data_IF_687765944067
#
_entry.id   IF_687765944067
#
_cell.length_a   1.000
_cell.length_b   1.000
_cell.length_c   1.000
_cell.angle_alpha   90.00
_cell.angle_beta   90.00
_cell.angle_gamma   90.00
#
_symmetry.space_group_name_H-M   'P 1'
#
loop_
_entity.id
_entity.type
_entity.pdbx_description
1 polymer ?
#
# COMPACT_ATOMS: atom_id res chain seq x y z
N UNK A 1 -20.17 1.03 -28.50
CA UNK A 1 -19.25 0.41 -29.33
C UNK A 1 -17.83 0.53 -27.92
N UNK A 2 -17.39 2.27 -27.54
CA UNK A 2 -16.42 2.21 -26.42
C UNK A 2 -16.73 1.14 -25.71
N UNK A 3 -17.86 1.16 -24.81
CA UNK A 3 -18.05 0.08 -23.91
C UNK A 3 -18.08 -1.58 -24.28
N UNK A 4 -18.04 -2.02 -25.72
CA UNK A 4 -18.03 -3.10 -26.52
C UNK A 4 -16.14 -3.37 -26.57
N UNK A 5 -16.17 -2.49 -27.11
CA UNK A 5 -14.43 -2.48 -27.57
C UNK A 5 -13.57 -2.40 -25.82
N UNK A 6 -13.70 -2.15 -24.84
CA UNK A 6 -13.17 -2.03 -23.36
C UNK A 6 -13.60 -3.60 -22.79
N UNK A 7 -14.96 -3.83 -23.12
CA UNK A 7 -15.07 -5.41 -22.57
C UNK A 7 -14.13 -6.20 -23.72
N UNK A 8 -14.05 -5.95 -24.92
CA UNK A 8 -13.15 -6.83 -25.77
C UNK A 8 -11.93 -7.06 -25.67
N UNK A 9 -10.91 -5.82 -24.85
CA UNK A 9 -9.65 -5.95 -24.57
C UNK A 9 -9.52 -6.46 -23.03
N UNK A 10 -10.70 -6.92 -22.23
CA UNK A 10 -10.59 -7.28 -21.04
C UNK A 10 -11.24 -8.61 -21.38
N UNK A 11 -11.72 -9.03 -22.17
CA UNK A 11 -11.88 -10.52 -23.59
C UNK A 11 -10.47 -10.93 -23.43
N UNK A 12 -9.78 -10.47 -24.17
CA UNK A 12 -8.40 -10.76 -24.28
C UNK A 12 -7.45 -11.28 -23.59
N UNK A 13 -7.57 -10.21 -22.24
CA UNK A 13 -6.65 -10.68 -21.04
C UNK A 13 -7.43 -11.79 -20.60
N UNK A 14 -8.75 -11.75 -20.10
CA UNK A 14 -9.74 -13.18 -20.06
C UNK A 14 -9.15 -14.53 -20.80
N UNK A 15 -8.79 -14.21 -21.76
CA UNK A 15 -8.52 -15.58 -22.57
C UNK A 15 -6.71 -16.44 -22.51
N UNK A 16 -5.97 -15.16 -22.00
CA UNK A 16 -4.68 -15.89 -21.74
C UNK A 16 -5.27 -16.73 -20.43
N UNK A 17 -5.83 -16.03 -19.53
CA UNK A 17 -6.06 -17.08 -18.09
C UNK A 17 -5.73 -18.96 -18.66
N UNK A 18 -6.82 -19.11 -19.71
CA UNK A 18 -6.89 -20.66 -19.73
C UNK A 18 -5.60 -21.30 -19.98
N UNK A 19 -4.57 -21.09 -20.13
CA UNK A 19 -3.34 -21.44 -20.70
C UNK A 19 -2.63 -22.06 -19.12
N UNK A 20 -2.87 -23.34 -18.70
CA UNK A 20 -2.51 -24.03 -17.13
C UNK A 20 -1.09 -24.85 -18.10
N UNK A 21 -0.01 -24.12 -17.82
CA UNK A 21 1.62 -24.60 -18.06
C UNK A 21 2.06 -23.46 -17.34
N UNK A 22 3.42 -24.35 -16.82
CA UNK A 22 4.61 -24.37 -15.51
C UNK A 22 4.36 -23.22 -14.70
N UNK A 23 4.51 -23.13 -13.75
CA UNK A 23 4.10 -21.81 -12.59
C UNK A 23 5.36 -21.29 -12.46
N UNK A 24 5.52 -20.18 -12.07
CA UNK A 24 6.67 -19.12 -11.66
C UNK A 24 6.50 -18.43 -10.59
N UNK A 25 5.86 -19.93 -9.62
CA UNK A 25 5.50 -19.26 -8.21
C UNK A 25 6.62 -19.52 -6.84
N UNK A 26 6.63 -18.75 -6.29
CA UNK A 26 7.64 -18.77 -5.00
C UNK A 26 7.12 -18.56 -3.47
N UNK A 27 6.99 -18.89 -2.90
CA UNK A 27 6.33 -19.40 -1.67
C UNK A 27 7.37 -18.68 -0.40
N UNK A 28 6.86 -17.92 -0.15
CA UNK A 28 7.58 -17.55 1.29
C UNK A 28 7.26 -18.79 1.96
N UNK A 29 8.41 -18.67 3.46
CA UNK A 29 8.44 -19.72 3.85
C UNK A 29 7.32 -21.10 4.56
N UNK A 30 7.55 -22.15 4.82
CA UNK A 30 7.34 -22.78 5.92
C UNK A 30 8.23 -23.37 7.16
N UNK A 31 7.71 -22.95 7.98
CA UNK A 31 9.28 -23.44 9.34
C UNK A 31 8.89 -25.27 9.45
N UNK A 32 9.75 -25.89 8.72
CA UNK A 32 9.83 -27.11 8.65
C UNK A 32 11.09 -27.58 9.57
N UNK A 33 10.71 -28.65 10.39
CA UNK A 33 11.50 -29.65 11.27
C UNK A 33 12.80 -30.12 9.91
N UNK A 34 13.90 -30.44 10.52
CA UNK A 34 15.25 -30.57 10.27
C UNK A 34 15.21 -32.64 9.86
N UNK A 35 15.31 -32.72 8.68
CA UNK A 35 16.64 -33.96 8.27
C UNK A 35 17.29 -33.82 7.65
N UNK A 36 18.40 -34.37 8.33
CA UNK A 36 20.00 -34.57 7.95
C UNK A 36 20.32 -34.92 6.11
N UNK A 37 20.73 -34.25 5.18
CA UNK A 37 22.03 -35.28 4.54
C UNK A 37 22.86 -34.26 4.09
N UNK A 38 23.86 -34.46 3.57
CA UNK A 38 24.76 -33.44 3.43
C UNK A 38 25.17 -33.67 2.44
N UNK A 39 25.50 -32.12 1.11
CA UNK A 39 26.58 -31.99 0.41
C UNK A 39 26.99 -30.44 0.18
N UNK A 40 28.01 -29.95 0.70
CA UNK A 40 28.24 -28.94 1.33
C UNK A 40 29.47 -28.27 -0.03
N UNK A 41 28.80 -27.71 -1.15
CA UNK A 41 30.08 -26.82 -2.03
C UNK A 41 29.33 -25.37 -2.32
N UNK A 42 30.36 -24.59 -1.71
CA UNK A 42 30.11 -22.87 -1.19
C UNK A 42 29.49 -22.23 -2.51
N UNK A 43 28.58 -21.48 -2.47
CA UNK A 43 28.31 -20.15 -3.38
C UNK A 43 27.52 -19.57 -1.97
N UNK A 44 28.14 -18.73 -1.38
CA UNK A 44 27.54 -17.44 -0.62
C UNK A 44 26.32 -16.60 -1.60
N UNK A 45 25.50 -17.00 -1.50
CA UNK A 45 23.98 -16.30 -1.94
C UNK A 45 23.57 -16.37 -0.52
N UNK A 46 23.18 -15.04 0.12
CA UNK A 46 22.43 -14.65 1.36
C UNK A 46 20.81 -14.70 0.49
N UNK A 47 20.42 -16.08 -0.09
CA UNK A 47 19.26 -16.01 -1.16
C UNK A 47 17.93 -15.99 0.13
N UNK A 48 17.05 -14.60 0.23
CA UNK A 48 15.70 -14.88 0.65
C UNK A 48 15.09 -16.25 0.34
N UNK A 49 14.48 -17.10 1.82
CA UNK A 49 13.85 -18.44 1.73
C UNK A 49 12.79 -18.55 0.84
N UNK A 50 13.01 -18.33 -1.28
CA UNK A 50 12.17 -18.70 -1.85
C UNK A 50 11.82 -20.44 -2.11
N UNK A 51 11.03 -20.97 -1.60
CA UNK A 51 10.56 -22.31 -2.26
C UNK A 51 9.19 -22.47 -2.98
N UNK A 52 9.73 -23.75 -3.94
CA UNK A 52 8.64 -23.64 -4.92
C UNK A 52 7.18 -24.01 -4.48
N UNK A 53 6.16 -24.02 -5.24
CA UNK A 53 4.30 -24.00 -4.61
C UNK A 53 4.41 -25.87 -4.37
N UNK A 54 4.17 -26.14 -3.48
CA UNK A 54 3.02 -27.34 -2.83
C UNK A 54 1.98 -27.46 -3.61
N UNK A 55 1.72 -28.75 -4.01
CA UNK A 55 0.54 -28.57 -4.63
C UNK A 55 -0.39 -28.64 -3.69
N UNK A 56 -0.42 -28.67 -2.37
CA UNK A 56 -2.07 -28.56 -1.39
C UNK A 56 -2.30 -27.45 -1.15
N UNK A 57 -1.49 -25.96 -1.67
CA UNK A 57 -1.71 -24.63 -1.52
C UNK A 57 -2.40 -24.00 -2.97
N UNK A 58 -2.50 -25.12 -3.36
CA UNK A 58 -3.61 -24.57 -4.76
C UNK A 58 -4.99 -25.48 -4.71
N UNK A 59 -4.93 -25.92 -3.26
CA UNK A 59 -6.65 -26.38 -3.33
C UNK A 59 -7.56 -25.52 -2.61
N UNK A 60 -8.93 -25.26 -3.63
CA UNK A 60 -9.27 -23.93 -3.20
C UNK A 60 -10.44 -24.66 -2.43
N UNK A 61 -11.58 -23.90 -1.60
CA UNK A 61 -12.30 -24.03 -0.63
C UNK A 61 -13.35 -23.54 -1.71
N UNK A 62 -14.22 -24.70 -1.45
CA UNK A 62 -15.64 -24.22 -2.13
C UNK A 62 -16.57 -23.71 -0.66
N UNK A 63 -17.07 -22.70 -0.50
CA UNK A 63 -18.35 -22.47 -0.08
C UNK A 63 -19.68 -21.26 -0.68
N UNK A 64 -20.45 -21.89 -0.48
CA UNK A 64 -21.54 -21.36 -1.38
C UNK A 64 -21.64 -21.05 -2.58
N UNK A 65 -21.08 -21.90 -3.62
CA UNK A 65 -21.10 -21.70 -4.95
C UNK A 65 -19.59 -21.12 -5.55
N UNK A 66 -18.59 -20.75 -4.32
CA UNK A 66 -17.72 -19.80 -4.71
C UNK A 66 -16.70 -20.23 -4.09
N UNK A 67 -15.58 -20.03 -4.43
CA UNK A 67 -14.05 -20.39 -4.58
C UNK A 67 -13.71 -19.79 -3.48
N UNK A 68 -12.82 -19.61 -2.37
CA UNK A 68 -11.94 -18.99 -1.78
C UNK A 68 -10.41 -19.95 -1.32
N UNK A 69 -9.75 -18.57 -1.09
CA UNK A 69 -8.48 -19.13 -0.96
C UNK A 69 -8.32 -20.24 0.58
N UNK A 70 -7.03 -21.25 0.71
CA UNK A 70 -7.06 -22.67 1.80
C UNK A 70 -5.90 -22.36 2.67
N UNK A 71 -5.36 -21.51 1.96
CA UNK A 71 -3.74 -20.88 2.68
C UNK A 71 -4.36 -19.88 3.75
N UNK A 72 -4.36 -20.25 5.17
CA UNK A 72 -4.89 -19.32 6.27
C UNK A 72 -6.38 -19.68 6.13
N UNK A 73 -7.05 -20.60 5.78
CA UNK A 73 -8.64 -20.66 5.82
C UNK A 73 -9.10 -20.25 6.54
N UNK A 74 -10.07 -19.70 5.69
CA UNK A 74 -11.20 -18.41 6.80
C UNK A 74 -10.89 -17.08 7.16
N UNK A 75 -9.59 -16.84 6.76
CA UNK A 75 -9.00 -15.01 7.62
C UNK A 75 -9.56 -14.28 6.03
N UNK A 76 -9.71 -14.26 4.97
CA UNK A 76 -10.26 -13.96 3.78
C UNK A 76 -11.37 -14.16 3.61
N UNK A 77 -12.32 -13.17 3.18
CA UNK A 77 -13.53 -12.90 2.86
C UNK A 77 -14.26 -13.06 1.91
N UNK A 78 -12.97 -12.44 0.60
CA UNK A 78 -13.42 -12.55 -0.89
C UNK A 78 -13.22 -13.61 -1.45
N UNK A 79 -13.51 -13.82 -2.53
CA UNK A 79 -13.60 -15.18 -3.39
C UNK A 79 -12.26 -15.10 -4.23
N UNK A 80 -12.21 -16.54 -4.97
CA UNK A 80 -11.25 -16.01 -6.09
C UNK A 80 -11.31 -16.62 -7.69
N UNK A 81 -12.60 -17.17 -7.59
CA UNK A 81 -13.27 -17.68 -8.55
C UNK A 81 -12.83 -16.26 -9.78
N UNK A 82 -12.89 -17.13 -11.32
CA UNK A 82 -13.06 -16.68 -12.56
C UNK A 82 -14.05 -14.92 -12.68
N UNK A 83 -15.29 -15.27 -11.65
CA UNK A 83 -16.10 -14.12 -12.07
C UNK A 83 -15.35 -12.84 -10.80
N UNK A 84 -14.82 -13.07 -9.40
CA UNK A 84 -14.13 -11.83 -9.45
C UNK A 84 -13.06 -11.84 -9.82
N UNK A 85 -11.82 -12.46 -10.82
CA UNK A 85 -10.89 -12.27 -11.09
C UNK A 85 -11.59 -11.07 -12.36
N UNK A 86 -12.33 -11.37 -13.73
CA UNK A 86 -12.97 -10.77 -14.43
C UNK A 86 -13.28 -9.19 -13.71
N UNK A 87 -14.16 -9.45 -12.64
CA UNK A 87 -14.29 -8.14 -11.71
C UNK A 87 -13.25 -7.06 -11.39
N UNK A 88 -11.90 -8.13 -10.84
CA UNK A 88 -11.17 -6.77 -10.26
C UNK A 88 -10.05 -6.41 -11.59
N UNK A 89 -10.15 -7.17 -12.72
CA UNK A 89 -9.64 -6.16 -14.28
C UNK A 89 -10.93 -5.47 -14.35
N UNK A 90 -12.36 -5.33 -14.42
CA UNK A 90 -13.37 -4.21 -14.46
C UNK A 90 -12.73 -2.76 -13.80
N UNK A 91 -12.44 -3.03 -12.34
CA UNK A 91 -12.13 -2.51 -11.13
C UNK A 91 -10.07 -1.72 -11.95
N UNK A 92 -9.89 -2.78 -12.40
CA UNK A 92 -7.74 -1.68 -12.95
C UNK A 92 -8.72 -0.65 -13.93
N UNK A 93 -9.85 -1.17 -14.58
CA UNK A 93 -10.10 -0.27 -15.79
C UNK A 93 -10.81 1.02 -15.72
N UNK A 94 -11.46 1.05 -14.30
CA UNK A 94 -11.78 2.11 -13.55
C UNK A 94 -11.11 2.99 -13.08
N UNK A 95 -9.62 2.69 -12.58
CA UNK A 95 -8.62 3.39 -12.31
C UNK A 95 -8.21 4.37 -13.02
N UNK A 96 -7.45 3.01 -13.93
CA UNK A 96 -7.51 4.37 -15.68
C UNK A 96 -8.27 5.18 -16.16
N UNK A 97 -10.00 5.00 -15.87
CA UNK A 97 -10.45 6.15 -16.43
C UNK A 97 -10.81 7.17 -15.37
N UNK A 98 -10.39 7.03 -14.40
CA UNK A 98 -9.93 7.85 -12.80
C UNK A 98 -8.88 8.61 -13.42
N UNK A 99 -7.36 8.27 -13.43
CA UNK A 99 -6.50 8.89 -13.59
C UNK A 99 -6.16 8.54 -15.70
N UNK A 100 -6.89 9.16 -16.34
CA UNK A 100 -6.95 9.59 -17.62
C UNK A 100 -5.99 8.41 -18.62
N UNK A 101 -6.16 7.07 -18.06
CA UNK A 101 -5.34 6.34 -18.69
C UNK A 101 -4.06 5.86 -17.88
N UNK A 102 -3.63 6.36 -16.50
CA UNK A 102 -2.44 6.17 -16.13
C UNK A 102 -2.74 5.22 -14.80
N UNK A 103 -1.80 4.50 -14.66
CA UNK A 103 -1.48 3.37 -13.48
C UNK A 103 -1.47 3.89 -12.04
N UNK A 104 -0.73 5.22 -12.03
CA UNK A 104 -0.77 5.87 -11.01
C UNK A 104 -0.40 7.57 -11.23
N UNK A 105 -0.83 8.14 -9.70
CA UNK A 105 0.32 9.58 -10.18
C UNK A 105 0.92 10.10 -9.41
N UNK A 106 1.78 9.12 -8.73
CA UNK A 106 3.17 9.50 -8.28
C UNK A 106 4.08 9.74 -9.16
N UNK A 107 5.37 10.05 -9.00
CA UNK A 107 6.64 9.65 -10.09
C UNK A 107 6.86 9.10 -10.35
N UNK A 108 6.96 8.03 -9.96
CA UNK A 108 7.59 6.56 -10.77
C UNK A 108 6.44 5.88 -11.95
N UNK A 109 5.04 6.16 -12.17
CA UNK A 109 4.55 6.02 -13.00
C UNK A 109 4.34 6.75 -14.10
N UNK A 110 5.36 7.92 -14.18
CA UNK A 110 5.95 8.91 -15.45
C UNK A 110 7.08 8.24 -15.99
N UNK A 111 6.69 8.85 -17.55
CA UNK A 111 7.90 8.00 -18.37
C UNK A 111 9.47 7.88 -17.78
N UNK A 112 9.70 9.07 -17.23
CA UNK A 112 10.81 9.60 -16.90
C UNK A 112 11.05 8.78 -15.91
N UNK A 113 10.67 7.92 -14.85
CA UNK A 113 10.80 7.09 -13.73
C UNK A 113 12.05 6.53 -13.49
N UNK A 114 12.69 6.20 -12.33
CA UNK A 114 13.89 6.12 -11.92
C UNK A 114 13.52 5.10 -10.92
N UNK A 115 12.66 4.35 -10.80
CA UNK A 115 12.35 3.52 -10.25
C UNK A 115 13.06 2.05 -10.42
N UNK A 116 13.49 1.21 -9.49
CA UNK A 116 13.94 0.04 -10.01
C UNK A 116 13.77 -1.18 -9.52
N UNK A 117 13.11 -1.40 -8.23
CA UNK A 117 12.10 -2.05 -7.22
C UNK A 117 11.40 -1.69 -7.07
N UNK A 118 10.05 -2.24 -7.38
CA UNK A 118 8.88 -1.82 -7.31
C UNK A 118 8.18 -3.07 -6.52
N UNK A 119 6.66 -2.87 -5.95
CA UNK A 119 6.43 -3.99 -4.54
C UNK A 119 4.60 -3.60 -5.40
N UNK A 120 3.94 -4.12 -5.77
CA UNK A 120 2.20 -4.24 -6.34
C UNK A 120 1.85 -5.35 -4.46
N UNK A 121 1.30 -4.55 -3.82
CA UNK A 121 0.64 -5.37 -2.65
C UNK A 121 -0.67 -5.38 -2.44
N UNK A 122 -1.04 -7.23 -2.53
CA UNK A 122 -2.13 -7.43 -2.78
C UNK A 122 -2.51 -7.43 -4.31
N UNK A 123 -1.43 -7.77 -5.09
CA UNK A 123 -1.60 -7.92 -6.80
C UNK A 123 -2.88 -8.57 -7.79
N UNK A 124 -3.61 -9.05 -6.67
CA UNK A 124 -5.23 -9.47 -7.48
C UNK A 124 -4.83 -10.60 -8.47
N UNK A 125 -5.30 -9.95 -9.85
CA UNK A 125 -4.84 -10.69 -10.72
C UNK A 125 -3.66 -10.35 -11.66
N UNK A 126 -2.95 -9.51 -11.02
CA UNK A 126 -1.41 -8.95 -11.23
C UNK A 126 -1.35 -8.06 -12.57
N UNK A 127 -3.01 -7.23 -12.91
CA UNK A 127 -3.12 -7.05 -14.20
C UNK A 127 -2.10 -5.72 -14.02
N UNK A 128 -2.51 -5.18 -12.68
CA UNK A 128 -1.45 -3.39 -12.43
C UNK A 128 0.02 -3.88 -12.68
N UNK A 129 0.58 -4.94 -11.85
CA UNK A 129 1.80 -5.18 -12.43
C UNK A 129 2.51 -5.30 -13.30
N UNK A 130 1.82 -5.98 -13.81
CA UNK A 130 2.08 -6.65 -15.49
C UNK A 130 1.58 -5.34 -16.48
N UNK A 131 0.56 -4.64 -16.29
CA UNK A 131 0.54 -3.29 -17.48
C UNK A 131 1.70 -2.21 -16.87
N UNK A 132 2.43 -2.15 -15.29
CA UNK A 132 3.83 -1.35 -15.36
C UNK A 132 5.06 -1.60 -15.68
N UNK A 133 4.91 -3.14 -15.51
CA UNK A 133 6.15 -4.10 -16.32
C UNK A 133 6.68 -3.63 -17.61
N UNK A 134 5.10 -3.59 -18.57
CA UNK A 134 5.27 -3.24 -19.90
C UNK A 134 5.67 -1.88 -19.86
N UNK A 135 5.21 -0.76 -19.24
CA UNK A 135 5.59 0.23 -19.67
C UNK A 135 6.67 0.42 -18.41
N UNK A 136 7.37 0.54 -17.75
CA UNK A 136 8.73 -0.10 -17.09
C UNK A 136 9.86 -1.09 -17.60
N UNK A 137 10.31 -1.62 -18.38
CA UNK A 137 10.82 -2.22 -18.70
C UNK A 137 12.24 -2.36 -17.71
N UNK A 138 12.31 -1.63 -17.40
CA UNK A 138 13.91 -1.04 -16.69
C UNK A 138 13.45 -1.40 -15.10
N UNK A 139 12.37 -1.72 -14.54
CA UNK A 139 12.04 -1.74 -13.49
C UNK A 139 11.97 -3.47 -13.09
N UNK A 140 12.04 -3.64 -12.05
CA UNK A 140 11.83 -5.10 -11.24
C UNK A 140 10.25 -5.24 -10.77
N UNK A 141 9.05 -5.93 -11.02
CA UNK A 141 8.38 -5.89 -10.38
C UNK A 141 7.54 -7.03 -9.73
N UNK A 142 7.71 -6.77 -7.98
CA UNK A 142 7.33 -8.10 -7.30
C UNK A 142 5.91 -7.83 -7.27
N UNK A 143 4.22 -8.68 -7.44
CA UNK A 143 3.69 -8.35 -6.79
C UNK A 143 2.93 -9.61 -5.89
N UNK A 144 3.01 -9.48 -5.01
CA UNK A 144 2.22 -10.04 -3.53
C UNK A 144 0.54 -10.62 -3.20
N UNK A 145 0.32 -11.70 -3.64
CA UNK A 145 -1.14 -11.67 -3.02
C UNK A 145 -1.19 -13.24 -2.23
N UNK A 146 -2.27 -13.42 -1.28
CA UNK A 146 -2.40 -14.36 -0.57
C UNK A 146 -3.10 -16.13 -1.56
N UNK A 147 -3.84 -15.56 -2.85
CA UNK A 147 -4.20 -16.30 -3.51
C UNK A 147 -3.15 -16.26 -5.44
N UNK A 148 -2.91 -17.93 -5.39
CA UNK A 148 -1.73 -17.86 -6.42
C UNK A 148 -3.20 -17.82 -8.00
N UNK A 149 -3.38 -16.49 -8.31
CA UNK A 149 -4.61 -16.07 -9.50
C UNK A 149 -4.10 -15.39 -10.22
N UNK A 150 -2.43 -15.36 -10.56
CA UNK A 150 -2.25 -14.46 -11.39
C UNK A 150 -1.52 -15.00 -12.59
N UNK A 151 -1.91 -14.59 -14.24
CA UNK A 151 -1.16 -15.39 -15.56
C UNK A 151 0.09 -15.86 -15.35
N UNK A 152 0.25 -17.29 -16.40
CA UNK A 152 1.94 -17.83 -16.59
C UNK A 152 2.55 -17.13 -16.95
N UNK A 153 2.05 -16.02 -18.31
CA UNK A 153 2.45 -15.48 -19.18
C UNK A 153 3.02 -13.56 -18.80
N UNK A 154 3.47 -13.43 -18.03
CA UNK A 154 4.00 -12.01 -17.66
C UNK A 154 5.61 -11.22 -18.50
N UNK A 155 5.18 -9.99 -18.20
CA UNK A 155 6.77 -9.56 -19.00
C UNK A 155 7.61 -10.26 -17.82
N UNK A 156 9.25 -10.16 -18.46
CA UNK A 156 10.11 -11.31 -17.99
C UNK A 156 10.61 -10.50 -16.62
N UNK A 157 10.29 -8.83 -16.23
CA UNK A 157 10.76 -7.95 -15.29
C UNK A 157 9.51 -8.12 -14.10
N UNK A 158 8.60 -8.84 -14.22
CA UNK A 158 7.17 -8.95 -13.44
C UNK A 158 7.55 -10.55 -12.98
N UNK A 159 6.88 -10.14 -11.74
CA UNK A 159 7.07 -12.17 -10.71
C UNK A 159 6.25 -11.99 -9.74
N UNK A 160 5.81 -12.92 -9.16
CA UNK A 160 4.96 -13.06 -8.06
C UNK A 160 4.81 -14.09 -7.52
N UNK A 161 4.71 -13.48 -5.87
CA UNK A 161 4.88 -14.09 -4.27
C UNK A 161 3.71 -14.35 -4.17
N UNK A 162 3.76 -15.96 -3.39
CA UNK A 162 2.21 -16.24 -2.41
C UNK A 162 3.09 -15.83 -0.81
N UNK A 163 2.43 -14.64 -0.75
CA UNK A 163 2.68 -14.36 0.84
C UNK A 163 1.10 -13.70 1.17
N UNK A 164 1.58 -13.58 2.69
CA UNK A 164 0.72 -12.68 3.70
C UNK A 164 1.08 -11.47 4.52
N UNK A 165 0.71 -10.42 3.43
CA UNK A 165 0.74 -8.90 3.73
C UNK A 165 1.13 -8.38 5.17
N UNK A 166 0.23 -9.22 6.21
CA UNK A 166 -0.43 -8.88 7.75
C UNK A 166 1.45 -9.85 8.60
N UNK A 167 2.03 -10.18 7.83
CA UNK A 167 3.29 -10.67 8.38
C UNK A 167 4.45 -10.01 8.26
N UNK A 168 5.41 -10.47 8.80
CA UNK A 168 6.74 -9.96 8.72
C UNK A 168 7.89 -10.13 7.17
N UNK A 169 7.82 -8.92 6.76
CA UNK A 169 8.32 -8.72 5.43
C UNK A 169 10.21 -8.94 5.35
N UNK A 170 10.35 -10.14 4.69
CA UNK A 170 11.87 -10.54 4.71
C UNK A 170 12.44 -10.61 3.31
N UNK A 171 12.53 -9.24 2.93
CA UNK A 171 12.97 -8.78 1.70
C UNK A 171 14.47 -8.40 1.52
N UNK A 172 15.59 -9.07 1.07
CA UNK A 172 16.61 -8.53 1.29
C UNK A 172 16.81 -7.38 0.80
N UNK A 173 16.45 -6.61 0.12
CA UNK A 173 16.30 -5.16 -0.08
C UNK A 173 15.12 -4.16 -0.24
N UNK A 174 15.18 -2.73 0.01
CA UNK A 174 14.23 -2.47 0.09
C UNK A 174 13.96 -1.73 -1.02
N UNK A 175 12.29 -1.46 -1.70
CA UNK A 175 11.64 -1.01 -2.72
C UNK A 175 11.87 0.72 -3.17
N UNK A 176 12.00 1.05 -4.33
CA UNK A 176 11.34 2.44 -4.66
C UNK A 176 10.57 2.95 -5.10
N UNK A 177 9.11 2.08 -5.10
CA UNK A 177 7.86 1.75 -5.17
C UNK A 177 7.25 1.17 -4.40
N UNK A 178 6.24 1.01 -3.51
CA UNK A 178 5.46 0.54 -3.29
C UNK A 178 3.94 0.72 -3.85
N UNK A 179 3.38 0.32 -4.29
CA UNK A 179 1.96 -0.02 -4.81
C UNK A 179 1.06 -0.82 -3.77
N UNK A 180 -0.33 0.10 -3.69
CA UNK A 180 -1.06 -0.51 -2.97
C UNK A 180 -2.48 -0.27 -3.13
N UNK A 181 -4.00 -1.25 -3.62
CA UNK A 181 -4.54 -0.91 -3.91
C UNK A 181 -6.03 -1.45 -3.63
N UNK A 182 -7.12 -0.99 -2.79
CA UNK A 182 -7.95 -1.64 -2.41
C UNK A 182 -8.33 -2.68 -1.31
N UNK A 183 -6.89 -2.36 -0.70
CA UNK A 183 -6.92 -3.50 0.21
C UNK A 183 -7.37 -2.91 1.69
N UNK A 184 -8.57 -1.94 1.84
CA UNK A 184 -9.31 -1.68 3.03
C UNK A 184 -10.56 -2.91 3.21
N UNK A 185 -10.72 -4.36 2.29
CA UNK A 185 -11.15 -5.55 2.63
C UNK A 185 -10.67 -6.45 3.46
N UNK A 186 -8.97 -6.21 3.34
CA UNK A 186 -8.03 -7.15 3.01
C UNK A 186 -6.82 -6.73 4.46
N UNK A 187 -6.77 -5.85 4.57
CA UNK A 187 -5.49 -5.56 6.05
C UNK A 187 -6.35 -5.53 7.30
N UNK A 188 -5.54 -6.16 7.94
CA UNK A 188 -6.30 -5.98 9.30
C UNK A 188 -5.85 -4.92 10.11
N UNK A 189 -4.48 -4.10 10.23
CA UNK A 189 -3.99 -3.32 11.08
C UNK A 189 -3.25 -2.13 10.11
N UNK A 190 -4.17 -1.08 9.58
CA UNK A 190 -3.28 -0.05 8.71
C UNK A 190 -2.18 0.20 9.66
N UNK A 191 -1.83 0.70 10.68
CA UNK A 191 -1.02 1.21 11.29
C UNK A 191 0.36 0.32 11.35
N UNK A 192 0.57 -0.96 11.50
CA UNK A 192 1.47 -1.70 11.22
C UNK A 192 1.76 -2.19 9.67
N UNK A 193 0.89 -2.63 8.74
CA UNK A 193 0.36 -2.26 7.94
C UNK A 193 1.96 -0.92 6.47
N UNK A 194 1.13 -0.05 7.04
CA UNK A 194 1.67 1.59 6.62
C UNK A 194 3.44 1.23 7.68
N UNK A 195 3.38 0.82 8.21
CA UNK A 195 4.52 0.76 9.34
C UNK A 195 5.82 -0.35 8.28
N UNK A 196 5.13 -1.39 8.14
CA UNK A 196 5.81 -2.31 7.20
C UNK A 196 6.41 -2.06 5.92
N UNK A 197 5.53 -1.27 5.13
CA UNK A 197 5.60 -0.34 3.98
C UNK A 197 6.67 0.62 4.40
N UNK A 198 6.75 1.43 5.41
CA UNK A 198 7.63 2.43 5.37
C UNK A 198 9.44 1.94 5.46
N UNK A 199 9.19 0.92 6.39
CA UNK A 199 10.52 0.06 6.76
C UNK A 199 11.05 -0.77 5.18
N UNK A 200 10.33 -0.97 4.38
CA UNK A 200 10.88 -1.65 3.10
C UNK A 200 11.02 -1.13 1.64
N UNK A 201 10.96 1.03 2.13
CA UNK A 201 11.25 1.37 1.44
C UNK A 201 12.27 2.43 1.33
N UNK A 202 12.51 2.86 0.21
CA UNK A 202 14.10 3.25 -0.03
C UNK A 202 13.87 4.81 0.99
N UNK A 203 15.55 5.07 0.81
CA UNK A 203 15.22 6.67 1.05
C UNK A 203 15.07 7.27 0.03
N UNK A 204 13.84 7.75 0.06
CA UNK A 204 13.38 9.22 -1.20
C UNK A 204 12.27 8.08 -1.74
N UNK A 205 12.15 7.21 -1.92
CA UNK A 205 11.28 6.14 -2.79
C UNK A 205 9.54 6.55 -2.75
N UNK A 206 9.03 5.94 -2.87
CA UNK A 206 7.49 6.16 -3.17
C UNK A 206 6.31 5.41 -2.51
N UNK A 207 5.71 5.61 -1.86
CA UNK A 207 4.37 4.34 -1.72
C UNK A 207 3.08 5.56 -2.10
N UNK A 208 2.53 4.43 -2.92
CA UNK A 208 1.06 4.99 -3.65
C UNK A 208 0.43 4.11 -3.44
N UNK A 209 -0.99 4.99 -2.12
CA UNK A 209 -2.15 4.09 -2.03
C UNK A 209 -3.18 4.25 -2.97
N UNK A 210 -4.30 3.41 -3.41
CA UNK A 210 -5.47 3.87 -4.24
C UNK A 210 -6.53 3.10 -3.42
N UNK A 211 -7.14 3.82 -2.79
CA UNK A 211 -8.12 2.99 -1.88
C UNK A 211 -9.60 3.67 -1.81
N UNK A 212 -10.05 3.33 -1.32
CA UNK A 212 -12.02 3.61 -1.00
C UNK A 212 -12.65 3.58 0.35
N UNK A 213 -13.38 4.86 0.37
CA UNK A 213 -14.31 4.60 1.65
C UNK A 213 -15.19 3.89 1.46
N UNK A 214 -15.28 2.58 2.46
CA UNK A 214 -16.20 1.47 2.45
C UNK A 214 -17.98 1.85 2.47
N UNK A 215 -18.01 3.63 3.16
CA UNK A 215 -19.51 4.13 3.22
C UNK A 215 -19.62 4.75 2.29
N UNK A 216 -20.43 4.96 1.05
CA UNK A 216 -21.25 5.28 0.39
C UNK A 216 -21.34 6.94 0.77
N UNK A 217 -21.33 8.06 -0.35
CA UNK A 217 -21.73 9.35 0.19
C UNK A 217 -22.71 9.95 -1.39
N UNK A 218 -23.22 10.79 -0.28
CA UNK A 218 -23.89 11.33 -1.46
C UNK A 218 -24.08 13.42 -1.01
N UNK A 219 -24.14 13.87 -1.63
CA UNK A 219 -23.73 15.50 -1.78
C UNK A 219 -25.10 15.87 -1.26
N UNK A 220 -26.25 15.89 -2.23
CA UNK A 220 -28.02 15.99 -2.11
C UNK A 220 -28.64 15.71 -1.38
N UNK A 221 -28.20 14.66 -0.49
CA UNK A 221 -28.70 13.82 0.87
C UNK A 221 -30.02 12.60 0.05
N UNK A 222 -29.90 12.34 -1.43
CA UNK A 222 -30.44 11.21 -2.43
C UNK A 222 -30.63 9.85 -1.40
N UNK A 223 -29.14 9.41 -0.99
CA UNK A 223 -28.84 8.43 -0.33
C UNK A 223 -29.44 8.77 1.27
N UNK A 224 -30.51 8.08 0.93
CA UNK A 224 -30.74 8.32 2.76
C UNK A 224 -30.44 7.20 3.67
N UNK A 225 -30.55 7.23 4.78
CA UNK A 225 -30.39 5.94 6.05
C UNK A 225 -31.46 4.98 5.73
N UNK A 226 -32.67 5.18 5.29
CA UNK A 226 -32.96 4.17 4.83
C UNK A 226 -33.39 3.22 3.70
N UNK A 227 -32.33 3.69 2.82
CA UNK A 227 -32.11 3.48 1.36
C UNK A 227 -31.41 1.82 1.58
N UNK A 228 -31.96 0.30 1.20
CA UNK A 228 -31.21 -0.28 0.91
C UNK A 228 -29.34 -0.27 1.09
N UNK A 229 -29.11 0.50 -0.19
CA UNK A 229 -27.76 0.91 -0.01
C UNK A 229 -26.80 1.77 0.66
N UNK A 230 -27.54 2.25 1.60
CA UNK A 230 -26.70 3.06 2.60
C UNK A 230 -26.64 1.91 3.64
N UNK A 231 -27.88 1.17 3.46
CA UNK A 231 -27.77 0.11 5.13
C UNK A 231 -26.69 -1.00 4.42
N UNK A 232 -26.45 -1.00 3.77
CA UNK A 232 -25.66 -2.35 2.98
C UNK A 232 -24.22 -2.25 3.29
N UNK A 233 -23.86 -0.93 2.99
CA UNK A 233 -22.60 -0.58 3.34
C UNK A 233 -21.90 -0.04 5.05
N UNK A 234 -23.50 -0.10 5.57
CA UNK A 234 -23.33 -0.34 7.41
C UNK A 234 -23.08 -1.13 7.55
N UNK A 235 -23.75 -2.34 7.39
CA UNK A 235 -23.70 -3.82 7.42
C UNK A 235 -22.54 -4.20 7.57
N UNK A 236 -21.50 -4.05 6.00
CA UNK A 236 -20.57 -4.18 5.99
C UNK A 236 -19.62 -3.70 6.42
N UNK A 237 -19.50 -2.74 7.30
CA UNK A 237 -18.63 -1.92 8.49
C UNK A 237 -18.93 -2.73 9.36
N UNK A 238 -20.04 -2.92 10.06
CA UNK A 238 -20.26 -3.39 11.52
C UNK A 238 -20.01 -4.87 11.52
N UNK A 239 -20.28 -6.12 10.23
CA UNK A 239 -19.52 -7.26 9.96
C UNK A 239 -17.96 -7.35 10.13
N UNK A 240 -17.55 -6.31 8.92
CA UNK A 240 -16.02 -6.09 9.21
C UNK A 240 -15.63 -5.74 10.52
N UNK A 241 -16.14 -5.27 11.84
CA UNK A 241 -15.43 -4.43 12.65
C UNK A 241 -15.84 -6.15 13.45
N UNK A 242 -16.88 -6.84 13.62
CA UNK A 242 -17.25 -8.00 14.23
C UNK A 242 -16.07 -8.91 13.78
N UNK A 243 -15.37 -9.43 12.82
CA UNK A 243 -14.34 -9.96 11.96
C UNK A 243 -13.08 -9.62 12.24
N UNK A 244 -13.16 -8.82 13.45
CA UNK A 244 -11.56 -8.44 13.48
C UNK A 244 -10.95 -7.36 12.40
N UNK A 245 -11.46 -7.07 11.30
CA UNK A 245 -10.54 -6.58 10.17
C UNK A 245 -11.21 -5.48 9.95
N UNK A 246 -11.65 -4.19 10.83
CA UNK A 246 -12.40 -2.87 10.46
C UNK A 246 -11.90 -1.92 9.46
N UNK A 247 -12.41 -1.49 8.64
CA UNK A 247 -12.44 -0.83 7.68
C UNK A 247 -11.59 0.46 8.09
N UNK A 248 -10.44 1.06 7.70
CA UNK A 248 -10.28 2.43 7.62
C UNK A 248 -10.79 3.54 6.95
N UNK A 249 -11.28 4.70 7.51
CA UNK A 249 -11.52 6.24 6.88
C UNK A 249 -10.13 6.55 6.03
N UNK A 250 -10.42 6.65 4.42
CA UNK A 250 -9.50 7.18 3.47
C UNK A 250 -8.85 8.30 4.36
N UNK A 251 -9.46 9.27 4.93
CA UNK A 251 -9.05 10.57 5.74
C UNK A 251 -8.18 10.28 6.74
N UNK A 252 -8.16 9.15 7.30
CA UNK A 252 -7.56 8.50 8.59
C UNK A 252 -6.29 8.34 8.07
N UNK A 253 -5.82 7.99 6.81
CA UNK A 253 -4.80 7.26 6.22
C UNK A 253 -3.47 8.65 6.42
N UNK A 254 -3.93 9.97 6.51
CA UNK A 254 -3.17 11.33 6.12
C UNK A 254 -2.07 11.13 7.63
N UNK A 255 -2.89 10.57 8.98
CA UNK A 255 -2.58 11.18 10.16
C UNK A 255 -1.36 9.61 10.30
N UNK A 256 -2.35 8.44 10.25
CA UNK A 256 -1.06 7.55 10.09
C UNK A 256 -0.10 7.27 9.56
N UNK A 257 0.03 8.16 8.54
CA UNK A 257 1.17 7.88 7.40
C UNK A 257 2.19 9.00 8.31
N UNK A 258 1.83 10.32 8.79
CA UNK A 258 2.37 10.96 9.24
C UNK A 258 3.18 10.03 10.62
N UNK A 259 2.05 10.03 10.87
CA UNK A 259 2.68 9.50 12.89
C UNK A 259 3.41 7.76 12.20
N UNK A 260 3.67 7.46 11.33
CA UNK A 260 4.34 6.27 10.95
C UNK A 260 6.24 6.56 11.04
N UNK A 261 5.81 8.15 10.12
CA UNK A 261 7.15 8.66 9.77
C UNK A 261 6.93 9.63 7.90
N UNK A 262 6.24 9.19 7.38
CA UNK A 262 6.14 9.44 5.97
C UNK A 262 5.87 11.26 5.76
N UNK A 263 6.50 11.30 4.92
CA UNK A 263 6.90 13.15 4.88
C UNK A 263 5.82 13.53 3.71
N UNK A 264 6.19 14.55 3.51
CA UNK A 264 4.98 15.48 2.13
C UNK A 264 3.50 15.09 2.04
N UNK A 265 3.09 14.20 2.46
CA UNK A 265 2.06 13.08 2.41
C UNK A 265 0.83 14.13 1.32
N UNK A 266 0.36 13.92 0.12
CA UNK A 266 -0.72 14.32 -0.75
C UNK A 266 -1.74 12.98 -0.38
N UNK A 267 -3.08 13.99 -0.54
CA UNK A 267 -4.48 12.83 -0.44
C UNK A 267 -4.84 14.29 -2.01
N UNK A 268 -5.42 13.31 -2.43
CA UNK A 268 -6.71 13.57 -4.01
C UNK A 268 -7.40 12.50 -3.51
N UNK A 269 -8.72 13.17 -3.79
CA UNK A 269 -10.16 12.91 -3.88
C UNK A 269 -10.70 12.71 -5.07
N UNK A 270 -11.20 11.60 -5.48
CA UNK A 270 -11.85 10.90 -6.41
C UNK A 270 -13.55 10.78 -6.06
N UNK A 271 -14.20 10.90 -6.60
CA UNK A 271 -15.56 10.52 -6.55
C UNK A 271 -16.21 9.20 -7.74
N UNK A 272 -16.52 7.95 -7.33
CA UNK A 272 -16.92 7.25 -8.18
C UNK A 272 -18.75 7.30 -8.58
N UNK A 273 -19.21 7.51 -9.10
CA UNK A 273 -20.67 7.59 -9.08
C UNK A 273 -21.48 6.41 -8.75
N UNK A 274 -22.31 6.08 -8.37
CA UNK A 274 -23.11 4.24 -8.25
C UNK A 274 -23.88 4.18 -9.61
N UNK A 275 -24.06 4.94 -10.50
CA UNK A 275 -24.98 4.86 -11.65
C UNK A 275 -24.66 5.80 -12.51
N UNK A 276 -25.38 6.00 -13.55
CA UNK A 276 -25.24 7.17 -14.70
C UNK A 276 -26.34 8.40 -14.44
N UNK A 277 -26.08 8.70 -12.83
CA UNK A 277 -26.72 10.02 -12.57
C UNK A 277 -26.13 10.65 -13.02
N UNK A 278 -24.45 10.77 -12.61
CA UNK A 278 -23.84 12.04 -13.25
C UNK A 278 -24.31 12.76 -14.05
N UNK A 279 -23.96 14.22 -14.54
CA UNK A 279 -24.48 14.67 -15.53
C UNK A 279 -23.04 14.90 -16.51
N UNK A 280 -21.62 15.05 -15.92
CA UNK A 280 -20.92 15.05 -16.75
C UNK A 280 -20.64 13.84 -17.64
N UNK A 281 -19.97 14.37 -18.65
CA UNK A 281 -19.98 12.21 -19.73
C UNK A 281 -18.64 11.78 -18.88
N UNK A 282 -17.85 12.32 -18.59
CA UNK A 282 -16.66 11.74 -17.86
C UNK A 282 -17.11 10.90 -16.55
N UNK A 283 -17.82 11.56 -15.76
CA UNK A 283 -18.60 10.62 -14.59
C UNK A 283 -19.88 9.91 -15.04
N UNK A 284 -20.51 10.40 -15.60
CA UNK A 284 -22.01 9.38 -16.60
C UNK A 284 -20.86 7.66 -17.23
N UNK A 285 -20.09 7.97 -17.27
CA UNK A 285 -19.29 6.60 -18.13
C UNK A 285 -18.60 6.29 -16.97
N UNK A 286 -18.26 7.24 -15.91
CA UNK A 286 -17.50 6.14 -15.01
C UNK A 286 -18.46 5.32 -13.96
N UNK A 287 -19.87 6.13 -13.93
CA UNK A 287 -21.04 5.46 -13.11
C UNK A 287 -21.25 4.33 -13.56
N UNK A 288 -21.52 3.77 -15.37
CA UNK A 288 -22.29 3.01 -16.10
C UNK A 288 -21.11 2.13 -15.63
N UNK A 289 -19.69 1.93 -15.74
CA UNK A 289 -18.58 0.85 -15.53
C UNK A 289 -18.84 0.52 -13.92
N UNK A 290 -18.73 1.29 -12.59
CA UNK A 290 -18.89 1.37 -11.63
C UNK A 290 -20.02 0.51 -11.09
N UNK A 291 -20.86 1.03 -11.72
CA UNK A 291 -22.22 0.01 -11.88
C UNK A 291 -22.33 -1.26 -11.94
N UNK A 292 -21.68 -1.89 -12.98
CA UNK A 292 -21.04 -3.17 -13.43
C UNK A 292 -20.76 -3.69 -12.13
N UNK A 293 -18.82 -2.86 -12.03
CA UNK A 293 -18.12 -3.39 -11.51
C UNK A 293 -18.88 -3.48 -9.78
N UNK A 294 -19.64 -3.17 -9.24
CA UNK A 294 -20.46 -3.11 -7.79
C UNK A 294 -21.26 -3.84 -7.99
N UNK A 295 -22.07 -4.25 -9.38
CA UNK A 295 -23.07 -5.24 -9.33
C UNK A 295 -22.76 -7.09 -9.33
N UNK A 296 -21.65 -7.09 -9.97
CA UNK A 296 -20.34 -7.89 -9.42
C UNK A 296 -20.00 -8.29 -8.11
N UNK A 297 -19.94 -7.53 -7.30
CA UNK A 297 -18.91 -7.33 -6.16
C UNK A 297 -20.20 -7.44 -4.59
N UNK A 298 -21.21 -7.34 -5.23
CA UNK A 298 -22.17 -7.32 -4.18
C UNK A 298 -22.52 -8.62 -3.44
N UNK A 299 -22.54 -9.64 -3.85
CA UNK A 299 -22.97 -11.23 -3.18
C UNK A 299 -21.13 -11.31 -2.71
N UNK A 300 -20.22 -11.30 -3.68
CA UNK A 300 -18.65 -11.47 -2.86
C UNK A 300 -18.34 -10.66 -1.77
N UNK A 301 -18.89 -9.40 -2.01
CA UNK A 301 -18.31 -8.94 -0.32
C UNK A 301 -19.42 -9.33 0.46
N UNK A 302 -21.02 -9.84 0.16
CA UNK A 302 -21.71 -9.75 1.04
C UNK A 302 -21.64 -10.84 1.75
N UNK A 303 -21.92 -12.04 1.08
CA UNK A 303 -22.59 -13.93 1.40
C UNK A 303 -21.31 -14.18 3.01
N UNK A 304 -20.28 -13.82 2.61
CA UNK A 304 -19.18 -14.33 3.70
C UNK A 304 -19.56 -12.99 5.25
N UNK A 305 -19.38 -12.07 5.13
CA UNK A 305 -19.55 -10.87 5.93
C UNK A 305 -21.15 -11.46 6.62
N UNK A 306 -21.55 -11.65 6.13
CA UNK A 306 -23.30 -11.13 6.79
C UNK A 306 -23.59 -12.69 7.46
N UNK A 307 -23.54 -13.83 6.38
CA UNK A 307 -23.71 -15.07 7.12
C UNK A 307 -22.81 -15.16 8.83
N UNK A 308 -21.30 -15.25 8.41
CA UNK A 308 -20.18 -15.22 9.64
C UNK A 308 -20.65 -13.83 10.97
N UNK A 309 -21.15 -12.71 10.34
CA UNK A 309 -20.81 -11.74 11.49
C UNK A 309 -22.15 -11.41 11.85
N UNK A 310 -22.80 -11.41 10.81
CA UNK A 310 -24.37 -11.01 11.33
C UNK A 310 -25.40 -12.46 11.64
N UNK A 311 -25.08 -13.61 11.21
CA UNK A 311 -25.92 -15.17 11.38
C UNK A 311 -26.69 -14.91 10.77
N UNK A 312 -27.54 -14.23 9.33
CA UNK A 312 -28.24 -14.52 8.16
C UNK A 312 -27.77 -15.76 7.63
N UNK A 313 -29.18 -15.86 6.81
CA UNK A 313 -28.66 -17.09 5.84
C UNK A 313 -28.54 -16.86 4.86
N UNK A 314 -28.31 -17.29 3.83
CA UNK A 314 -28.08 -17.43 2.28
C UNK A 314 -29.09 -16.53 1.62
N UNK A 315 -30.42 -17.33 1.97
CA UNK A 315 -31.69 -17.01 1.43
C UNK A 315 -31.96 -15.00 1.97
N UNK A 316 -31.30 -15.15 2.96
CA UNK A 316 -31.70 -13.12 3.61
C UNK A 316 -30.68 -12.53 3.02
N UNK A 317 -29.32 -13.20 2.88
CA UNK A 317 -28.38 -12.18 2.13
C UNK A 317 -28.95 -12.19 0.52
N UNK A 318 -29.77 -13.17 -0.42
CA UNK A 318 -30.24 -12.52 -1.24
C UNK A 318 -31.16 -12.27 -1.41
N UNK A 319 -32.04 -12.06 -0.88
CA UNK A 319 -33.24 -11.38 -0.99
C UNK A 319 -32.87 -10.08 -0.42
N UNK A 320 -32.03 -9.61 0.60
CA UNK A 320 -31.45 -8.18 0.95
C UNK A 320 -30.65 -7.48 -0.43
N UNK A 321 -29.76 -8.47 -0.82
CA UNK A 321 -29.09 -7.54 -2.08
C UNK A 321 -30.16 -7.64 -3.24
N UNK A 322 -31.35 -7.87 -3.52
CA UNK A 322 -32.29 -7.59 -4.21
C UNK A 322 -32.50 -5.99 -4.23
N UNK A 323 -33.28 -5.64 -2.54
CA UNK A 323 -33.50 -3.98 -2.72
C UNK A 323 -32.20 -3.63 -2.91
N UNK A 324 -31.02 -4.01 -2.62
CA UNK A 324 -29.31 -3.02 -2.98
C UNK A 324 -29.17 -2.86 -4.39
N UNK A 325 -29.63 -4.18 -5.17
CA UNK A 325 -29.16 -3.77 -6.84
C UNK A 325 -29.84 -2.60 -6.81
N UNK A 326 -32.01 -2.79 -6.77
CA UNK A 326 -32.88 -1.96 -6.88
C UNK A 326 -32.17 -0.09 -6.76
N UNK A 327 -31.78 0.04 -5.51
CA UNK A 327 -31.13 0.83 -5.12
C UNK A 327 -29.75 1.61 -6.11
N UNK A 328 -28.93 0.48 -5.92
CA UNK A 328 -27.78 0.50 -6.82
C UNK A 328 -27.88 1.66 -8.32
N UNK A 329 -29.07 1.11 -8.92
CA UNK A 329 -29.17 1.20 -10.28
C UNK A 329 -30.76 2.06 -10.51
N UNK A 330 -30.78 2.87 -9.46
CA UNK A 330 -32.03 3.86 -9.38
C UNK A 330 -31.24 5.18 -9.49
N UNK A 331 -31.74 6.31 -10.47
CA UNK A 331 -30.82 7.06 -11.19
C UNK A 331 -31.06 8.77 -10.17
N UNK A 332 -31.90 8.40 -9.56
CA UNK A 332 -32.31 9.17 -8.56
C UNK A 332 -31.40 8.97 -7.36
N UNK A 333 -30.74 8.07 -6.97
CA UNK A 333 -30.07 7.80 -5.84
C UNK A 333 -28.76 8.53 -6.55
N UNK A 334 -28.13 9.58 -5.75
CA UNK A 334 -26.95 10.23 -6.14
C UNK A 334 -25.80 9.81 -5.70
N UNK A 335 -25.75 8.37 -5.30
CA UNK A 335 -24.39 8.05 -4.61
C UNK A 335 -23.31 8.01 -5.11
N UNK A 336 -21.88 7.99 -4.45
CA UNK A 336 -20.83 8.05 -5.40
C UNK A 336 -19.37 7.49 -3.89
N UNK A 337 -19.02 6.64 -4.59
CA UNK A 337 -17.79 5.82 -3.38
C UNK A 337 -16.83 7.11 -3.46
N UNK A 338 -16.57 7.38 -2.39
CA UNK A 338 -15.18 8.11 -2.20
C UNK A 338 -13.73 7.76 -2.65
N UNK A 339 -13.21 7.64 -3.64
CA UNK A 339 -11.93 6.87 -3.88
C UNK A 339 -10.95 7.80 -4.06
N UNK A 340 -9.89 7.51 -2.65
CA UNK A 340 -8.34 8.81 -1.98
C UNK A 340 -7.67 7.75 -2.61
N UNK A 341 -6.66 8.72 -3.04
CA UNK A 341 -4.84 8.81 -3.44
C UNK A 341 -4.12 9.66 -2.40
N UNK A 342 -3.09 8.36 -1.95
CA UNK A 342 -1.97 8.74 -1.12
C UNK A 342 -0.24 8.67 -1.46
N UNK A 343 0.49 9.67 -1.59
CA UNK A 343 1.74 9.59 -1.74
C UNK A 343 2.68 10.09 -0.76
N UNK A 344 3.65 9.51 -0.12
CA UNK A 344 4.79 10.10 -0.21
C UNK A 344 6.37 9.23 0.11
N UNK A 345 7.50 9.71 -0.04
CA UNK A 345 8.62 9.49 0.72
C UNK A 345 9.71 10.82 0.69
N UNK A 346 10.03 11.18 1.99
CA UNK A 346 11.46 11.40 2.17
C UNK A 346 11.68 10.60 3.67
N UNK A 347 12.53 9.13 3.33
CA UNK A 347 12.89 9.12 5.10
C UNK A 347 14.29 10.30 4.82
N UNK A 348 14.62 11.37 5.80
CA UNK A 348 15.82 12.27 5.61
C UNK A 348 17.03 11.36 5.52
N UNK A 349 17.96 11.81 4.58
CA UNK A 349 18.89 11.15 4.28
C UNK A 349 19.69 11.71 5.74
N UNK A 350 20.17 10.68 6.86
CA UNK A 350 20.69 10.46 7.87
C UNK A 350 22.20 10.67 6.78
N UNK A 351 22.36 12.20 6.77
CA UNK A 351 23.59 12.44 6.45
C UNK A 351 24.57 12.81 8.17
N UNK A 352 24.93 11.53 8.29
CA UNK A 352 25.73 10.67 8.91
C UNK A 352 26.97 11.74 8.50
N UNK A 353 26.87 13.14 8.48
CA UNK A 353 28.30 13.86 8.33
C UNK A 353 29.21 13.19 9.68
N UNK A 354 29.63 12.54 9.60
CA UNK A 354 31.33 12.28 11.09
C UNK A 354 32.20 13.31 9.84
N UNK A 355 31.50 14.59 10.68
CA UNK A 355 32.44 15.34 10.92
C UNK A 355 33.50 15.25 11.83
N UNK A 356 35.06 14.03 11.85
CA UNK A 356 35.79 13.85 12.83
C UNK A 356 36.16 16.09 12.96
N UNK A 357 35.79 16.81 13.77
CA UNK A 357 36.48 17.72 14.78
C UNK A 357 37.74 16.96 15.40
N UNK A 358 38.86 17.22 14.48
CA UNK A 358 39.79 17.60 15.58
C UNK A 358 40.23 19.22 15.86
N UNK A 359 39.88 18.98 17.24
CA UNK A 359 40.21 20.40 17.90
C UNK A 359 41.85 20.37 18.07
N UNK A 360 42.10 21.35 16.71
CA UNK A 360 43.83 21.52 17.20
C UNK A 360 43.89 22.99 17.84
N UNK A 361 44.45 23.70 19.30
CA UNK A 361 44.16 24.69 20.16
C UNK A 361 44.28 25.72 19.23
N UNK A 362 44.25 26.18 18.34
CA UNK A 362 44.44 27.32 17.29
C UNK A 362 43.70 26.75 16.26
N UNK A 363 42.82 27.16 15.38
CA UNK A 363 42.43 26.78 14.00
C UNK A 363 41.32 27.90 13.47
N UNK A 364 41.08 27.83 12.18
CA UNK A 364 39.92 28.48 11.65
C UNK A 364 39.42 28.00 11.08
N UNK A 365 37.63 28.18 11.33
CA UNK A 365 36.33 27.22 11.16
C UNK A 365 36.00 28.07 9.34
N UNK A 366 35.85 27.28 8.74
CA UNK A 366 35.20 27.83 7.93
C UNK A 366 33.61 26.96 7.63
N UNK A 367 32.76 27.71 7.78
CA UNK A 367 31.53 27.10 7.65
C UNK A 367 30.90 27.85 6.26
N UNK A 368 30.24 26.99 5.88
CA UNK A 368 29.72 27.33 4.51
C UNK A 368 27.91 26.96 4.78
N UNK A 369 27.47 27.71 4.14
CA UNK A 369 25.86 27.97 4.25
C UNK A 369 25.23 27.67 2.83
N UNK A 370 23.80 27.09 3.02
CA UNK A 370 23.56 25.87 1.79
C UNK A 370 23.61 26.57 0.24
N UNK A 371 23.54 28.03 -0.12
CA UNK A 371 23.34 28.30 -1.56
C UNK A 371 24.66 29.44 -1.40
N UNK A 372 25.41 29.09 -2.92
CA UNK A 372 26.75 30.18 -3.25
C UNK A 372 26.64 31.28 -3.40
N UNK A 373 27.19 32.00 -2.02
CA UNK A 373 27.34 33.57 -2.38
C UNK A 373 28.52 33.86 -1.10
N UNK A 374 29.26 34.87 -0.78
CA UNK A 374 30.80 34.75 -0.49
C UNK A 374 30.98 34.93 0.76
N UNK A 375 31.90 34.52 1.47
CA UNK A 375 32.00 34.21 3.42
C UNK A 375 31.97 35.52 3.70
N UNK A 376 31.91 35.63 4.81
CA UNK A 376 32.38 36.16 5.89
C UNK A 376 33.02 35.14 7.18
N UNK A 377 34.54 36.21 7.53
CA UNK A 377 35.11 35.04 8.79
C UNK A 377 35.33 35.42 9.95
N UNK A 378 34.65 34.69 10.94
CA UNK A 378 34.37 35.11 12.02
C UNK A 378 35.71 34.35 12.86
N UNK A 379 36.03 34.86 14.44
CA UNK A 379 36.66 34.20 15.18
C UNK A 379 36.17 34.00 16.19
N UNK A 380 36.22 32.98 16.33
CA UNK A 380 35.67 31.98 17.53
C UNK A 380 36.30 31.62 18.69
N UNK A 381 36.25 32.29 19.89
CA UNK A 381 37.33 32.31 21.39
C UNK A 381 36.38 31.11 21.85
N UNK A 382 36.91 29.97 22.31
CA UNK A 382 36.12 29.44 23.12
C UNK A 382 36.94 29.56 24.81
N UNK A 383 36.11 29.85 25.46
CA UNK A 383 36.87 29.40 26.96
C UNK A 383 36.02 28.30 27.86
N UNK A 384 36.43 27.56 29.07
CA UNK A 384 36.21 26.75 29.81
C UNK A 384 36.34 27.17 31.07
N UNK A 385 34.96 26.87 31.51
CA UNK A 385 34.62 27.62 32.79
C UNK A 385 34.59 26.61 34.24
N UNK A 386 34.85 26.54 35.34
CA UNK A 386 34.29 25.78 36.25
C UNK A 386 33.13 25.51 36.33
N UNK A 387 32.46 25.75 35.73
CA UNK A 387 30.59 25.64 36.09
C UNK A 387 29.38 25.18 34.75
N UNK A 388 30.34 24.62 33.81
CA UNK A 388 30.13 23.81 32.74
C UNK A 388 30.45 24.33 31.37
N UNK A 389 30.37 23.39 30.27
CA UNK A 389 30.76 23.72 28.83
C UNK A 389 29.89 24.33 28.60
N UNK A 390 29.94 26.11 28.10
CA UNK A 390 29.59 26.90 27.13
C UNK A 390 29.99 27.32 25.80
N UNK A 391 29.56 27.58 24.68
CA UNK A 391 29.72 28.10 23.78
C UNK A 391 29.19 29.29 23.91
N UNK A 392 30.21 30.55 23.51
CA UNK A 392 29.85 31.55 23.64
C UNK A 392 30.10 32.08 21.91
N UNK A 393 29.58 32.55 21.11
CA UNK A 393 29.54 33.27 19.61
C UNK A 393 29.21 34.84 20.33
N UNK A 394 31.01 35.92 19.84
CA UNK A 394 30.89 37.03 19.96
C UNK A 394 30.88 37.19 18.37
N UNK A 395 29.47 37.54 17.90
CA UNK A 395 29.40 38.55 16.66
C UNK A 395 29.86 39.65 16.97
N UNK A 396 30.49 40.67 16.57
CA UNK A 396 30.82 42.24 16.60
C UNK A 396 30.25 43.10 17.41
N UNK A 397 30.18 42.28 18.31
CA UNK A 397 29.36 43.88 19.76
C UNK A 397 27.72 43.27 20.05
N UNK A 398 27.37 41.88 19.49
CA UNK A 398 25.67 41.90 19.86
C UNK A 398 25.70 40.27 20.03
N UNK A 399 25.36 40.10 21.40
CA UNK A 399 25.19 38.87 22.07
C UNK A 399 23.99 38.17 21.68
N UNK A 400 24.43 36.82 20.71
CA UNK A 400 22.84 36.14 20.78
C UNK A 400 23.07 35.06 21.27
N UNK A 401 21.86 34.53 22.48
CA UNK A 401 22.53 33.15 23.53
C UNK A 401 21.29 32.52 22.28
N UNK A 402 21.54 31.49 21.88
CA UNK A 402 21.24 30.30 21.01
C UNK A 402 21.32 29.06 21.78
N UNK A 403 20.57 28.33 22.65
CA UNK A 403 20.44 27.15 23.33
C UNK A 403 19.89 26.22 22.29
N UNK A 404 21.63 25.47 21.79
CA UNK A 404 20.99 24.34 21.19
C UNK A 404 21.65 22.99 21.84
N UNK A 405 20.83 22.06 21.64
CA UNK A 405 20.80 20.83 22.82
C UNK A 405 21.75 19.62 22.24
N UNK A 406 23.08 19.95 22.89
CA UNK A 406 24.34 18.69 22.42
C UNK A 406 24.28 17.61 23.41
N UNK A 407 23.65 16.37 22.94
CA UNK A 407 23.74 15.31 23.46
C UNK A 407 25.28 14.68 23.17
N UNK A 408 25.89 14.86 24.57
CA UNK A 408 27.26 14.41 24.78
C UNK A 408 27.18 12.83 25.34
N UNK A 409 27.94 11.74 24.38
CA UNK A 409 28.48 10.53 24.68
C UNK A 409 29.30 10.50 25.38
N UNK A 410 29.41 10.62 26.80
CA UNK A 410 31.09 10.12 27.08
C UNK A 410 30.94 9.15 27.77
N UNK A 411 31.90 8.63 26.48
CA UNK A 411 32.38 7.40 26.76
C UNK A 411 33.85 7.38 27.90
N UNK A 412 33.16 6.26 28.34
CA UNK A 412 34.21 6.20 30.13
C UNK A 412 34.98 5.04 30.07
N UNK A 413 36.29 5.53 30.05
CA UNK A 413 37.81 5.33 30.35
C UNK A 413 38.05 4.94 31.88
N UNK A 414 37.85 3.85 32.51
CA UNK A 414 37.99 3.37 33.53
C UNK A 414 38.44 4.01 34.86
N UNK A 415 37.70 4.00 35.48
CA UNK A 415 38.00 4.03 36.95
C UNK A 415 37.24 5.13 37.99
N UNK A 416 36.43 4.65 38.84
CA UNK A 416 35.54 5.63 39.81
C UNK A 416 34.19 5.34 39.99
N UNK A 417 33.38 4.77 40.90
CA UNK A 417 32.31 4.79 41.58
C UNK A 417 31.74 6.17 41.81
N UNK A 418 30.72 6.45 41.40
CA UNK A 418 29.41 6.92 42.70
C UNK A 418 28.55 7.58 42.32
N UNK A 419 27.35 6.86 43.36
CA UNK A 419 25.84 6.42 43.04
C UNK A 419 25.04 8.37 43.56
N UNK A 420 24.09 7.90 43.20
CA UNK A 420 23.06 8.68 43.25
C UNK A 420 23.16 10.67 42.62
N UNK A 421 21.74 11.17 42.38
CA UNK A 421 20.29 10.61 42.55
C UNK A 421 19.48 11.16 41.07
#
# INVERSE_FOLDING_TARGET
MAFVIAKARLWTYSSIWNGKDQLNYVSGRTSGEAADDQDSSLGDDTASSTESLRSSIVDYRLENGRTYHRYKDGKYNLPNDDEENERLDLQHHLFLLTFDNKLGLSPPNFSDSQAKRVLDLGTGTGIWAIDFGDEHPEAEIIGVDLSPIQPSFVPPNVGFLIDDIDEEWDYSEPFDYIHSRMMNFSVQNWRDYLRNIYQNLTPGGYVELQEIDVIMKSDDGTLTENKALHKWTKLLKEAATKLGRPFEQTDAFKNIMAEVGFTDIIATRFKWPTNCWAKEKHYKQLGAWNNENTSMALESLTMAPFTRAHGWSSEEVDVFLVDVRKDLNDPKIHAYWPIHWKLLVKLKKQYRHRSTVTISSYGLVQLVERDDSPIWLAWINCSISSQGLGLRLDLNGRALFARVPVWVWMAQTNGGQYMGT
#
